data_IF_848693212721
#
_entry.id   IF_848693212721
#
_cell.length_a   1.000
_cell.length_b   1.000
_cell.length_c   1.000
_cell.angle_alpha   90.00
_cell.angle_beta   90.00
_cell.angle_gamma   90.00
#
_symmetry.space_group_name_H-M   'P 1'
#
loop_
_entity.id
_entity.type
_entity.pdbx_description
1 polymer ?
#
# COMPACT_ATOMS: atom_id res chain seq x y z
N UNK A 1 11.34 -17.31 -2.45
CA UNK A 1 12.14 -17.28 -4.06
C UNK A 1 11.72 -16.49 -4.60
N UNK A 2 11.31 -15.00 -4.54
CA UNK A 2 10.61 -14.00 -5.12
C UNK A 2 10.87 -13.58 -6.82
N UNK A 3 9.92 -13.43 -7.71
CA UNK A 3 10.43 -13.68 -9.07
C UNK A 3 11.59 -13.23 -9.33
N UNK A 4 12.10 -11.35 -8.75
CA UNK A 4 12.51 -11.08 -8.93
C UNK A 4 14.71 -10.98 -8.72
N UNK A 5 14.61 -11.91 -8.04
CA UNK A 5 16.12 -12.96 -7.47
C UNK A 5 16.17 -13.25 -9.04
N UNK A 6 15.26 -14.11 -9.20
CA UNK A 6 15.64 -14.99 -10.47
C UNK A 6 15.99 -14.28 -11.46
N UNK A 7 15.03 -12.96 -11.96
CA UNK A 7 15.79 -12.34 -12.89
C UNK A 7 17.34 -11.79 -12.69
N UNK A 8 17.65 -11.33 -11.48
CA UNK A 8 18.77 -10.94 -11.27
C UNK A 8 19.89 -11.74 -11.34
N UNK A 9 19.59 -12.82 -11.31
CA UNK A 9 20.89 -14.34 -11.07
C UNK A 9 20.63 -15.56 -12.22
N UNK A 10 19.73 -15.47 -12.95
CA UNK A 10 19.46 -16.30 -14.14
C UNK A 10 20.07 -15.68 -15.25
N UNK A 11 20.91 -16.19 -16.45
CA UNK A 11 21.47 -15.82 -17.60
C UNK A 11 20.47 -15.57 -18.23
N UNK A 12 20.56 -14.87 -19.20
CA UNK A 12 19.16 -14.80 -20.37
C UNK A 12 18.61 -13.30 -20.57
N UNK A 13 18.64 -12.38 -19.25
CA UNK A 13 17.65 -11.31 -19.23
C UNK A 13 18.65 -10.22 -19.67
N UNK A 14 17.96 -9.21 -20.34
CA UNK A 14 18.97 -8.12 -20.79
C UNK A 14 19.20 -6.83 -19.62
N UNK A 15 20.45 -6.39 -19.64
CA UNK A 15 20.49 -5.30 -18.28
C UNK A 15 19.27 -4.12 -17.81
N UNK A 16 18.43 -4.12 -18.61
CA UNK A 16 17.36 -3.35 -18.72
C UNK A 16 16.32 -4.24 -17.73
N UNK A 17 16.23 -5.82 -17.90
CA UNK A 17 15.39 -5.70 -17.46
C UNK A 17 15.82 -6.24 -15.38
N UNK A 18 17.25 -6.50 -15.96
CA UNK A 18 18.12 -6.80 -14.55
C UNK A 18 18.03 -5.57 -13.21
N UNK A 19 18.32 -4.61 -13.76
CA UNK A 19 17.90 -3.14 -13.68
C UNK A 19 16.63 -2.69 -13.11
N UNK A 20 15.32 -3.01 -13.66
CA UNK A 20 14.37 -2.36 -13.26
C UNK A 20 13.83 -3.61 -12.20
N UNK A 21 14.49 -4.83 -12.15
CA UNK A 21 13.86 -6.12 -11.34
C UNK A 21 14.32 -5.99 -10.13
N UNK A 22 15.60 -5.11 -10.21
CA UNK A 22 16.44 -4.91 -9.05
C UNK A 22 15.50 -3.66 -8.11
N UNK A 23 15.81 -3.06 -8.97
CA UNK A 23 14.80 -1.20 -8.16
C UNK A 23 13.30 -1.75 -7.55
N UNK A 24 12.55 -2.60 -8.50
CA UNK A 24 11.45 -2.83 -7.83
C UNK A 24 11.60 -3.63 -6.67
N UNK A 25 12.74 -4.71 -6.58
CA UNK A 25 12.41 -5.15 -5.48
C UNK A 25 13.44 -4.44 -4.65
N UNK A 26 13.81 -3.10 -4.71
CA UNK A 26 14.33 -2.29 -3.50
C UNK A 26 13.06 -1.34 -2.99
N UNK A 27 12.16 -1.04 -3.95
CA UNK A 27 10.85 -0.58 -3.64
C UNK A 27 9.91 -1.47 -3.11
N UNK A 28 9.79 -2.85 -3.35
CA UNK A 28 9.19 -3.14 -2.25
C UNK A 28 9.96 -3.74 -0.81
N UNK A 29 10.87 -3.03 -0.53
CA UNK A 29 11.38 -3.36 0.56
C UNK A 29 11.92 -2.26 1.24
N UNK A 30 11.24 -1.04 0.71
CA UNK A 30 11.48 0.50 1.22
C UNK A 30 9.89 0.74 2.45
N UNK A 31 10.80 1.07 3.37
CA UNK A 31 9.36 0.80 4.28
C UNK A 31 8.26 1.86 4.29
N UNK A 32 8.64 3.06 3.76
CA UNK A 32 7.79 4.19 3.74
C UNK A 32 6.59 3.79 2.25
N UNK A 33 7.35 3.24 1.08
CA UNK A 33 6.22 2.68 0.18
C UNK A 33 5.57 1.38 0.83
N UNK A 34 5.80 0.70 1.01
CA UNK A 34 5.40 -0.27 1.84
C UNK A 34 4.15 -0.17 3.11
N UNK A 35 4.21 0.68 3.70
CA UNK A 35 3.23 1.36 4.85
C UNK A 35 2.42 2.34 4.14
N UNK A 36 2.89 2.97 3.02
CA UNK A 36 1.47 3.82 2.28
C UNK A 36 1.00 2.63 1.27
N UNK A 37 1.28 1.48 1.25
CA UNK A 37 0.92 0.53 0.23
C UNK A 37 -0.34 -0.25 1.48
N UNK A 38 0.17 -0.30 2.13
CA UNK A 38 -0.85 -0.93 3.35
C UNK A 38 -2.10 -0.25 3.87
N UNK A 39 -1.49 1.41 3.98
CA UNK A 39 -2.89 2.66 4.31
C UNK A 39 -4.04 2.26 2.83
N UNK A 40 -3.09 2.18 1.32
CA UNK A 40 -3.86 2.46 0.08
C UNK A 40 -4.65 1.32 0.53
N UNK A 41 -4.23 0.02 0.88
CA UNK A 41 -4.65 -1.34 0.73
C UNK A 41 -6.12 -1.58 1.53
N UNK A 42 -5.90 -1.30 2.84
CA UNK A 42 -7.13 -0.95 4.02
C UNK A 42 -8.37 0.40 3.43
N UNK A 43 -7.84 1.48 2.75
CA UNK A 43 -8.58 2.29 2.33
C UNK A 43 -9.34 1.52 1.11
N UNK A 44 -8.94 1.34 0.27
CA UNK A 44 -9.60 0.42 -0.56
C UNK A 44 -10.33 -0.85 -0.39
N UNK A 45 -9.68 -1.65 0.48
CA UNK A 45 -10.22 -2.26 1.19
C UNK A 45 -11.99 -2.01 1.52
N UNK A 46 -11.73 -0.86 1.80
CA UNK A 46 -13.82 -0.13 2.41
C UNK A 46 -14.29 0.24 0.98
N UNK A 47 -13.83 1.19 0.19
CA UNK A 47 -14.18 1.97 -0.87
C UNK A 47 -14.28 0.89 -2.01
N UNK A 48 -13.39 -0.41 -2.17
CA UNK A 48 -13.87 -1.27 -3.34
C UNK A 48 -15.54 -1.96 -2.95
N UNK A 49 -15.63 -2.19 -2.14
CA UNK A 49 -17.28 -2.82 -2.24
C UNK A 49 -18.57 -1.45 -2.16
N UNK A 50 -17.91 -0.54 -1.52
CA UNK A 50 -19.09 0.95 -1.92
C UNK A 50 -18.97 1.06 -3.48
N UNK A 51 -18.14 0.87 -4.22
CA UNK A 51 -18.08 1.51 -5.88
C UNK A 51 -18.98 0.59 -6.29
N UNK A 52 -18.68 -0.59 -5.77
CA UNK A 52 -19.24 -2.25 -6.64
C UNK A 52 -21.39 -1.80 -6.30
N UNK A 53 -21.52 -1.27 -5.12
CA UNK A 53 -22.80 -1.09 -4.66
C UNK A 53 -23.09 -0.03 -5.52
N UNK A 54 -22.41 0.88 -5.87
CA UNK A 54 -22.96 2.24 -6.53
C UNK A 54 -23.08 1.93 -8.03
N UNK A 55 -22.29 0.93 -8.20
CA UNK A 55 -22.57 0.48 -10.16
C UNK A 55 -23.25 -0.35 -10.65
N UNK A 56 -23.91 -0.80 -9.10
CA UNK A 56 -25.07 -1.99 -9.61
C UNK A 56 -26.64 -1.37 -10.19
N UNK A 57 -26.53 -0.45 -10.85
CA UNK A 57 -27.67 0.52 -11.04
C UNK A 57 -28.70 -0.05 -10.60
N UNK A 58 -29.35 -0.94 -9.50
CA UNK A 58 -30.61 -1.16 -8.98
C UNK A 58 -30.45 -0.32 -7.73
N UNK A 59 -29.97 0.91 -7.79
CA UNK A 59 -30.06 1.43 -6.44
C UNK A 59 -31.17 2.05 -5.69
N UNK A 60 -31.47 1.73 -4.65
CA UNK A 60 -32.40 1.80 -3.64
C UNK A 60 -31.60 3.39 -2.77
N UNK A 61 -32.08 4.26 -3.12
CA UNK A 61 -31.53 5.49 -2.84
C UNK A 61 -31.28 6.16 -0.97
N UNK A 62 -31.29 5.38 -0.46
CA UNK A 62 -31.35 4.86 1.20
C UNK A 62 -30.86 4.14 1.15
N UNK A 63 -30.77 3.09 0.74
CA UNK A 63 -29.70 1.89 0.84
C UNK A 63 -27.92 2.51 0.53
N UNK A 64 -28.27 3.24 -0.61
CA UNK A 64 -27.02 4.07 -1.16
C UNK A 64 -26.16 4.70 0.19
N UNK A 65 -26.90 6.01 0.70
CA UNK A 65 -26.56 6.85 1.86
C UNK A 65 -26.38 6.19 3.31
N UNK A 66 -26.98 5.14 3.58
CA UNK A 66 -26.33 4.02 4.77
C UNK A 66 -24.79 3.77 4.38
N UNK A 67 -25.03 3.05 3.18
CA UNK A 67 -23.88 2.49 2.39
C UNK A 67 -22.63 3.65 2.42
N UNK A 68 -22.80 5.10 2.06
CA UNK A 68 -21.75 5.71 1.67
C UNK A 68 -21.34 6.40 3.52
N UNK A 69 -22.21 6.52 3.84
CA UNK A 69 -22.29 7.35 5.56
C UNK A 69 -21.33 6.06 6.28
N UNK A 70 -21.96 4.83 6.07
CA UNK A 70 -21.35 4.13 6.97
C UNK A 70 -20.04 3.61 6.61
N UNK A 71 -19.49 3.43 5.31
CA UNK A 71 -17.98 3.86 4.35
C UNK A 71 -17.00 4.93 5.34
N UNK A 72 -17.90 6.12 4.80
CA UNK A 72 -17.23 7.18 5.76
C UNK A 72 -17.08 7.44 7.29
N UNK A 73 -17.47 7.09 7.70
CA UNK A 73 -17.58 6.12 9.43
C UNK A 73 -16.65 5.67 9.47
N UNK A 74 -16.53 4.41 8.99
CA UNK A 74 -15.02 3.46 9.17
C UNK A 74 -14.17 3.99 8.28
N UNK A 75 -13.38 4.93 7.53
CA UNK A 75 -12.66 5.67 6.56
C UNK A 75 -12.42 6.82 8.02
N UNK A 76 -13.12 7.22 8.98
CA UNK A 76 -12.66 8.22 10.17
C UNK A 76 -12.03 6.99 11.19
N UNK A 77 -12.58 5.97 11.22
CA UNK A 77 -12.49 5.10 12.24
C UNK A 77 -10.68 4.75 11.85
N UNK A 78 -10.23 4.38 10.65
CA UNK A 78 -8.90 3.75 10.47
C UNK A 78 -7.68 5.17 10.91
N UNK A 79 -8.25 6.37 11.51
CA UNK A 79 -7.28 7.12 11.92
C UNK A 79 -6.78 7.17 13.50
N UNK A 80 -7.78 5.59 13.95
CA UNK A 80 -6.94 5.73 14.80
C UNK A 80 -5.94 5.31 15.47
N UNK A 81 -5.16 5.36 16.81
CA UNK A 81 -3.93 5.02 16.98
C UNK A 81 -3.84 3.60 17.03
N UNK A 82 -4.51 2.78 17.37
CA UNK A 82 -4.56 1.64 17.18
C UNK A 82 -4.22 0.90 15.49
N UNK A 83 -5.22 1.65 14.79
CA UNK A 83 -4.74 0.95 13.36
C UNK A 83 -4.01 1.68 12.53
N UNK A 84 -3.13 2.95 13.36
CA UNK A 84 -1.60 3.28 12.59
C UNK A 84 -0.56 2.33 13.58
N UNK A 85 -0.64 1.75 14.67
CA UNK A 85 0.31 0.91 15.43
C UNK A 85 0.49 -0.67 14.07
N UNK A 86 -1.23 -0.63 14.35
CA UNK A 86 -1.26 -2.58 13.47
C UNK A 86 -0.93 -2.59 12.12
N UNK A 87 -0.62 -1.15 11.23
CA UNK A 87 -0.37 -1.29 10.07
C UNK A 87 0.93 -0.39 9.97
N UNK A 88 1.85 -0.03 11.27
CA UNK A 88 3.31 0.28 11.27
C UNK A 88 3.98 -0.77 11.81
N UNK A 89 3.77 -1.92 12.75
CA UNK A 89 3.71 -2.53 13.35
C UNK A 89 3.95 -3.72 12.14
N UNK A 90 3.25 -4.36 10.92
CA UNK A 90 3.17 -5.16 10.30
C UNK A 90 3.91 -4.92 9.04
N UNK A 91 4.44 -3.59 9.17
CA UNK A 91 5.24 -2.97 8.09
C UNK A 91 6.49 -3.54 8.32
N UNK A 92 6.90 -3.05 9.92
CA UNK A 92 8.08 -3.43 10.00
C UNK A 92 8.59 -4.95 10.45
N UNK A 93 7.45 -5.44 10.50
CA UNK A 93 7.34 -7.55 10.20
C UNK A 93 8.24 -7.96 9.04
N UNK A 94 7.32 -7.05 8.00
CA UNK A 94 7.29 -7.16 6.30
C UNK A 94 9.10 -7.18 5.94
N UNK A 95 9.14 -5.58 6.16
CA UNK A 95 10.62 -4.94 5.53
C UNK A 95 11.42 -4.48 6.64
N UNK A 96 11.40 -4.55 7.56
CA UNK A 96 12.31 -3.87 9.13
C UNK A 96 11.72 -2.73 9.33
N UNK A 97 12.59 -2.11 9.98
CA UNK A 97 12.31 -0.40 10.56
C UNK A 97 12.62 0.85 9.40
N UNK A 98 11.90 1.69 9.31
CA UNK A 98 12.23 2.88 8.66
C UNK A 98 13.29 3.17 8.45
N UNK A 99 14.45 3.17 7.32
CA UNK A 99 15.46 3.75 7.66
C UNK A 99 15.59 5.54 7.54
N UNK A 100 16.15 5.59 8.46
CA UNK A 100 16.66 7.16 8.83
C UNK A 100 17.55 8.00 7.26
N UNK A 101 17.92 7.04 6.24
CA UNK A 101 18.89 7.95 5.24
C UNK A 101 18.31 8.55 4.25
N UNK A 102 17.08 8.95 4.38
CA UNK A 102 16.91 10.24 3.74
C UNK A 102 16.61 11.53 4.23
N UNK A 103 16.88 11.99 5.53
CA UNK A 103 17.55 13.19 5.97
C UNK A 103 18.38 14.12 5.70
N UNK A 104 19.22 13.39 5.05
CA UNK A 104 20.79 14.36 4.76
C UNK A 104 20.64 14.98 3.30
N UNK A 105 19.24 14.89 2.14
CA UNK A 105 19.40 15.33 1.43
C UNK A 105 19.18 16.50 1.33
N UNK A 106 17.64 16.78 2.46
CA UNK A 106 17.20 18.40 1.98
C UNK A 106 17.73 19.19 3.27
N UNK A 107 18.99 18.96 3.84
CA UNK A 107 19.62 20.02 4.85
C UNK A 107 20.81 20.16 4.10
N UNK A 108 20.92 20.38 2.34
CA UNK A 108 22.31 20.46 1.72
C UNK A 108 22.01 21.59 0.70
N UNK A 109 20.54 22.87 1.14
CA UNK A 109 20.64 23.76 0.24
C UNK A 109 20.98 24.90 1.10
#
# INVERSE_FOLDING_TARGET
MIAFDRIATEPGWDNDAVSQSSSLKQKLNDFDFMFMLAIFQTIFGLTEPLFQILQSKTLDIRQCDERVTGTLNALKALRSTETFSRLYENTVQTVGIPNERRKRSLEGF
#
